data_IF_012985409052
#
_entry.id   IF_012985409052
#
_cell.length_a   1.000
_cell.length_b   1.000
_cell.length_c   1.000
_cell.angle_alpha   90.00
_cell.angle_beta   90.00
_cell.angle_gamma   90.00
#
_symmetry.space_group_name_H-M   'P 1'
#
loop_
_entity.id
_entity.type
_entity.pdbx_description
1 polymer ?
#
# COMPACT_ATOMS: atom_id res chain seq x y z
N UNK A 1 -9.59 16.46 4.72
CA UNK A 1 -9.41 15.38 5.42
C UNK A 1 -8.64 14.09 4.97
N UNK A 2 -8.08 12.86 5.75
CA UNK A 2 -7.25 12.05 5.47
C UNK A 2 -8.06 11.36 4.14
N UNK A 3 -9.34 11.00 3.57
CA UNK A 3 -10.10 10.52 2.69
C UNK A 3 -9.87 11.15 1.53
N UNK A 4 -9.63 12.43 1.66
CA UNK A 4 -8.56 12.97 0.10
C UNK A 4 -7.70 12.34 -0.13
N UNK A 5 -6.83 11.26 0.30
CA UNK A 5 -5.21 11.07 0.24
C UNK A 5 -6.06 9.40 -0.46
N UNK A 6 -4.84 9.00 -1.80
CA UNK A 6 -5.00 7.96 -1.97
C UNK A 6 -3.63 7.03 -1.12
N UNK A 7 -3.82 6.41 -0.24
CA UNK A 7 -3.17 5.77 0.79
C UNK A 7 -2.22 4.61 -0.14
N UNK A 8 -0.97 4.05 0.36
CA UNK A 8 -0.04 2.85 0.41
C UNK A 8 0.65 2.82 1.11
N UNK A 9 0.22 1.68 1.87
CA UNK A 9 0.87 0.46 2.87
C UNK A 9 2.66 0.57 2.84
N UNK A 10 3.61 0.74 3.74
CA UNK A 10 4.82 1.33 3.27
C UNK A 10 5.15 -0.59 3.53
N UNK A 11 4.33 -1.50 3.73
CA UNK A 11 4.74 -3.20 4.01
C UNK A 11 3.86 -4.14 2.88
N UNK A 12 4.38 -5.15 2.50
CA UNK A 12 3.23 -6.17 1.86
C UNK A 12 2.30 -6.94 3.11
N UNK A 13 1.61 -7.10 3.03
CA UNK A 13 0.81 -8.09 4.07
C UNK A 13 0.81 -7.32 4.91
N UNK A 14 -0.21 -5.71 4.17
CA UNK A 14 -0.89 -5.52 5.59
C UNK A 14 -2.33 -6.04 6.30
N UNK A 15 -2.22 -4.98 7.54
CA UNK A 15 -3.48 -5.64 8.65
C UNK A 15 -5.12 -5.67 7.58
N UNK A 16 -5.15 -4.87 6.77
CA UNK A 16 -6.32 -4.77 5.70
C UNK A 16 -6.28 -5.92 5.03
N UNK A 17 -5.04 -6.74 5.08
CA UNK A 17 -5.22 -7.91 3.26
C UNK A 17 -5.22 -8.90 4.57
N UNK A 18 -5.19 -8.93 5.90
CA UNK A 18 -4.88 -10.09 7.03
C UNK A 18 -6.34 -9.92 7.38
N UNK A 19 -7.22 -9.53 7.63
CA UNK A 19 -8.63 -9.04 7.76
C UNK A 19 -9.68 -9.73 6.23
N UNK A 20 -9.04 -9.09 5.06
CA UNK A 20 -9.87 -10.29 4.21
C UNK A 20 -9.06 -11.63 3.92
N UNK A 21 -8.35 -12.21 4.31
CA UNK A 21 -7.78 -13.54 4.51
C UNK A 21 -8.47 -14.11 5.20
N UNK A 22 -8.25 -13.68 6.70
CA UNK A 22 -9.58 -14.32 7.79
C UNK A 22 -11.19 -14.23 7.00
N UNK A 23 -11.19 -13.17 6.97
CA UNK A 23 -12.71 -13.47 5.59
C UNK A 23 -14.05 -13.19 7.55
N UNK A 24 -13.46 -12.70 8.56
CA UNK A 24 -14.33 -13.43 9.65
C UNK A 24 -15.02 -11.75 9.78
N UNK A 25 -14.63 -10.36 9.57
CA UNK A 25 -14.75 -9.21 10.03
C UNK A 25 -16.49 -9.03 9.56
N UNK A 26 -16.98 -8.85 10.59
CA UNK A 26 -18.39 -8.61 10.63
C UNK A 26 -19.00 -7.51 10.03
N UNK A 27 -18.21 -6.56 9.79
CA UNK A 27 -18.44 -4.93 9.28
C UNK A 27 -17.99 -4.72 7.96
N UNK A 28 -17.28 -5.86 7.11
CA UNK A 28 -17.05 -6.11 5.56
C UNK A 28 -17.95 -6.71 5.21
N UNK A 29 -18.56 -6.42 3.83
CA UNK A 29 -19.15 -7.29 3.08
C UNK A 29 -18.40 -7.90 2.07
N UNK A 30 -16.91 -7.87 1.54
CA UNK A 30 -16.23 -8.32 0.85
C UNK A 30 -15.61 -10.20 1.60
N UNK A 31 -15.82 -11.00 0.50
CA UNK A 31 -15.69 -12.84 1.19
C UNK A 31 -15.12 -13.27 0.69
N UNK A 32 -14.08 -12.78 -0.53
CA UNK A 32 -13.30 -13.37 -1.45
C UNK A 32 -12.50 -13.56 -0.94
N UNK A 33 -11.28 -13.54 0.02
CA UNK A 33 -10.11 -13.65 0.61
C UNK A 33 -9.11 -12.71 -0.19
N UNK A 34 -8.03 -13.11 -0.03
CA UNK A 34 -6.84 -11.86 -0.60
C UNK A 34 -6.46 -12.45 -2.21
N UNK A 35 -7.33 -13.98 -2.37
CA UNK A 35 -6.79 -14.33 -4.57
C UNK A 35 -7.35 -13.18 -4.70
N UNK A 36 -8.28 -12.34 -5.47
CA UNK A 36 -8.46 -11.39 -6.44
C UNK A 36 -7.97 -10.34 -6.03
N UNK A 37 -7.01 -9.69 -5.15
CA UNK A 37 -5.86 -8.99 -4.49
C UNK A 37 -4.98 -8.73 -5.23
N UNK A 38 -4.39 -7.78 -6.15
CA UNK A 38 -3.38 -7.78 -6.24
C UNK A 38 -2.64 -6.50 -5.74
N UNK A 39 -1.37 -6.13 -5.57
CA UNK A 39 -0.41 -5.26 -5.37
C UNK A 39 -0.13 -4.26 -6.05
N UNK A 40 -0.41 -3.00 -5.85
CA UNK A 40 0.29 -2.08 -7.18
C UNK A 40 1.42 -0.97 -6.61
N UNK A 41 2.83 -1.27 -6.93
CA UNK A 41 4.27 -1.10 -5.94
C UNK A 41 4.32 0.24 -6.78
N UNK A 42 4.99 1.25 -6.14
CA UNK A 42 5.33 2.48 -6.23
C UNK A 42 7.33 2.67 -5.91
N UNK A 43 7.93 3.33 -6.38
CA UNK A 43 9.31 3.36 -6.07
C UNK A 43 8.96 4.89 -5.05
N UNK A 44 9.40 4.90 -3.74
CA UNK A 44 9.04 6.08 -2.65
C UNK A 44 9.96 7.35 -3.29
N UNK A 45 11.07 7.02 -3.65
CA UNK A 45 11.61 8.73 -3.88
C UNK A 45 11.56 8.93 -5.91
N UNK A 46 10.98 8.06 -6.26
CA UNK A 46 10.28 8.77 -7.79
C UNK A 46 9.09 9.19 -7.44
N UNK A 47 8.41 8.94 -6.39
CA UNK A 47 6.66 9.41 -6.33
C UNK A 47 7.20 10.94 -5.67
N UNK A 48 8.05 10.94 -4.56
CA UNK A 48 7.90 11.99 -4.09
C UNK A 48 8.86 13.31 -4.87
N UNK A 49 10.08 12.69 -6.30
CA UNK A 49 10.20 13.80 -6.62
C UNK A 49 8.86 14.54 -7.76
N UNK A 50 8.52 13.26 -8.24
CA UNK A 50 7.15 13.70 -9.42
C UNK A 50 6.33 14.16 -8.73
N UNK A 51 5.46 14.27 -7.40
CA UNK A 51 4.85 15.12 -6.76
C UNK A 51 5.36 16.61 -6.49
N UNK A 52 6.60 16.66 -5.82
CA UNK A 52 7.67 18.30 -6.23
C UNK A 52 7.23 18.93 -7.50
N UNK A 53 7.87 17.87 -8.14
CA UNK A 53 7.47 18.77 -9.53
C UNK A 53 6.47 19.16 -10.08
N UNK A 54 5.55 18.44 -9.67
CA UNK A 54 3.71 18.70 -10.19
C UNK A 54 3.13 18.99 -9.20
N UNK A 55 3.62 19.74 -8.48
CA UNK A 55 3.13 20.45 -6.99
C UNK A 55 1.88 20.11 -6.43
N UNK A 56 2.13 18.26 -6.30
CA UNK A 56 1.14 17.23 -5.54
C UNK A 56 1.63 16.91 -4.22
N UNK A 57 0.44 17.53 -3.35
CA UNK A 57 0.93 17.17 -1.98
C UNK A 57 0.89 15.87 -1.91
N UNK A 58 1.82 15.81 -0.82
CA UNK A 58 1.99 14.30 -0.26
C UNK A 58 2.18 14.41 1.34
N UNK A 59 2.56 13.16 1.48
CA UNK A 59 2.73 13.03 3.13
C UNK A 59 2.52 11.68 3.84
N UNK A 60 3.34 11.10 4.66
CA UNK A 60 3.21 10.37 5.07
C UNK A 60 2.68 10.02 7.05
N UNK A 61 2.33 8.95 7.48
CA UNK A 61 1.56 8.53 8.95
C UNK A 61 2.85 8.18 9.32
N UNK A 62 3.26 8.17 10.54
CA UNK A 62 3.68 7.11 11.33
C UNK A 62 3.09 6.00 11.35
N UNK A 63 2.27 5.84 11.70
CA UNK A 63 0.77 4.59 11.88
C UNK A 63 -0.16 4.84 11.14
N UNK A 64 -1.38 4.09 11.22
CA UNK A 64 -2.68 4.18 10.33
C UNK A 64 -3.46 5.59 10.40
N UNK A 65 -3.07 5.87 9.25
CA UNK A 65 -3.80 7.38 8.81
C UNK A 65 -4.81 8.25 9.20
N UNK A 66 -6.15 7.14 9.77
CA UNK A 66 -7.19 7.89 10.29
C UNK A 66 -7.58 7.25 11.87
N UNK A 67 -6.20 6.75 12.58
CA UNK A 67 -5.93 6.38 13.64
C UNK A 67 -6.47 8.20 14.75
N UNK A 68 -6.92 8.01 15.22
CA UNK A 68 -6.68 9.30 16.94
C UNK A 68 -5.24 9.68 17.00
N UNK A 69 -4.09 8.97 17.56
CA UNK A 69 -3.00 9.44 17.50
C UNK A 69 -2.33 9.23 16.47
N UNK A 70 -1.92 9.92 15.43
CA UNK A 70 -1.14 9.30 14.33
C UNK A 70 -0.20 11.04 13.99
N UNK A 71 0.85 10.78 13.83
CA UNK A 71 1.91 11.94 13.07
C UNK A 71 2.36 11.95 11.78
N UNK A 72 1.94 13.21 11.29
CA UNK A 72 1.82 13.29 9.58
C UNK A 72 3.34 14.28 8.92
N UNK A 73 4.24 13.85 8.49
CA UNK A 73 5.21 13.85 7.88
C UNK A 73 5.02 14.35 6.34
N UNK A 74 6.18 14.97 6.14
CA UNK A 74 6.05 15.56 4.22
C UNK A 74 7.50 15.82 3.94
N UNK A 75 8.68 15.32 4.17
CA UNK A 75 10.10 15.69 4.32
C UNK A 75 10.45 14.18 4.02
N UNK A 76 11.56 13.49 2.86
CA UNK A 76 12.30 12.74 2.99
C UNK A 76 12.56 11.98 4.21
N UNK A 77 13.93 12.96 4.92
CA UNK A 77 14.47 12.76 6.28
C UNK A 77 13.36 12.49 7.47
N UNK A 78 12.53 13.08 7.32
CA UNK A 78 10.99 12.48 8.54
C UNK A 78 11.29 10.97 8.37
N UNK A 79 11.44 10.23 7.57
CA UNK A 79 11.32 8.82 7.17
C UNK A 79 11.97 7.96 8.52
N UNK A 80 12.55 8.61 9.15
CA UNK A 80 13.35 7.85 10.11
C UNK A 80 12.10 7.66 11.67
N UNK A 81 11.15 8.48 11.64
CA UNK A 81 10.04 8.34 12.24
C UNK A 81 9.14 7.13 12.20
N UNK A 82 9.38 6.26 10.94
CA UNK A 82 8.70 5.28 10.75
C UNK A 82 9.07 4.03 11.32
N UNK A 83 8.57 3.15 12.55
CA UNK A 83 8.64 1.67 12.85
C UNK A 83 9.11 0.64 11.47
N UNK A 84 10.13 0.61 11.22
CA UNK A 84 10.83 -0.05 10.39
C UNK A 84 10.39 -1.61 10.38
N UNK A 85 10.73 -1.82 11.61
CA UNK A 85 10.97 -3.12 12.42
C UNK A 85 9.27 -3.54 12.36
N UNK A 86 8.65 -2.77 12.64
CA UNK A 86 6.92 -2.96 12.99
C UNK A 86 6.59 -3.20 11.15
N UNK A 87 6.92 -2.03 10.67
CA UNK A 87 6.72 -2.39 8.93
C UNK A 87 7.30 -3.91 8.14
N UNK A 88 8.05 -4.45 8.71
CA UNK A 88 8.62 -5.87 8.34
C UNK A 88 7.71 -6.42 9.02
N UNK A 89 7.44 -6.64 10.37
CA UNK A 89 7.27 -7.68 11.25
C UNK A 89 5.84 -8.33 10.26
N UNK A 90 5.69 -9.51 10.87
CA UNK A 90 4.53 -10.82 9.99
C UNK A 90 3.84 -10.83 10.85
N UNK A 91 4.48 -10.52 12.58
CA UNK A 91 3.63 -10.77 13.58
C UNK A 91 3.02 -8.99 14.61
N UNK A 92 2.02 -9.22 14.44
CA UNK A 92 1.50 -7.98 14.66
C UNK A 92 0.72 -8.35 15.63
N UNK A 93 0.68 -9.16 16.84
CA UNK A 93 0.01 -9.62 18.15
C UNK A 93 0.17 -8.20 19.04
N UNK A 94 1.54 -8.11 19.35
CA UNK A 94 1.61 -6.60 19.68
C UNK A 94 1.08 -5.48 19.30
N UNK A 95 0.41 -4.54 20.21
CA UNK A 95 -0.36 -3.13 19.87
C UNK A 95 0.73 -2.37 19.09
N UNK A 96 2.06 -2.00 19.63
CA UNK A 96 2.38 -1.05 19.04
C UNK A 96 3.25 -1.99 17.60
N UNK A 97 3.69 -2.89 17.85
CA UNK A 97 3.69 -3.79 16.05
C UNK A 97 2.43 -3.44 15.28
N UNK A 98 1.31 -3.45 15.44
CA UNK A 98 0.14 -3.47 14.87
C UNK A 98 -0.06 -1.78 14.61
N UNK A 99 0.23 -1.14 15.48
CA UNK A 99 0.26 0.52 15.09
C UNK A 99 0.82 0.79 13.99
N UNK A 100 2.33 0.40 14.55
CA UNK A 100 3.79 0.89 13.38
C UNK A 100 3.32 0.20 12.11
N UNK A 101 3.01 -1.21 12.18
CA UNK A 101 3.21 -1.63 10.32
C UNK A 101 1.81 -0.69 9.49
N UNK A 102 1.11 -0.11 10.31
CA UNK A 102 0.20 0.80 9.17
C UNK A 102 0.65 1.64 8.95
N UNK A 103 1.90 2.18 9.33
CA UNK A 103 2.33 3.67 8.16
C UNK A 103 1.93 3.45 6.96
N UNK A 104 1.42 4.45 6.43
CA UNK A 104 1.07 4.86 5.12
C UNK A 104 1.75 5.89 4.74
N UNK A 105 1.92 5.84 3.38
CA UNK A 105 2.28 7.11 2.43
C UNK A 105 0.98 7.70 1.84
N UNK A 106 0.61 9.19 1.55
CA UNK A 106 -0.15 9.61 1.67
C UNK A 106 0.15 10.61 0.10
N UNK A 107 -0.72 10.28 -1.25
CA UNK A 107 -0.55 11.61 -2.05
C UNK A 107 -1.87 12.13 -2.40
N UNK A 108 -2.34 13.19 -2.20
CA UNK A 108 -2.84 13.99 -2.49
C UNK A 108 -4.43 14.01 -3.96
N UNK A 109 -5.60 13.34 -4.09
CA UNK A 109 -6.14 13.49 -5.01
C UNK A 109 -6.19 12.32 -5.86
N UNK A 110 -5.20 11.92 -6.35
CA UNK A 110 -5.00 11.01 -7.39
C UNK A 110 -3.70 10.64 -7.51
N UNK A 111 -3.49 9.18 -7.48
CA UNK A 111 -2.27 8.49 -7.85
C UNK A 111 -1.73 8.32 -9.59
N UNK A 112 -0.83 8.91 -9.88
CA UNK A 112 -0.44 8.27 -11.35
C UNK A 112 -0.36 7.41 -11.45
N UNK A 113 -0.97 6.47 -12.61
CA UNK A 113 -0.58 5.63 -13.56
C UNK A 113 0.71 5.15 -13.75
N UNK A 114 1.48 5.70 -14.20
CA UNK A 114 2.70 5.71 -14.61
C UNK A 114 3.71 5.64 -13.94
N UNK A 115 3.55 6.06 -12.30
CA UNK A 115 4.50 5.57 -11.16
C UNK A 115 4.16 4.45 -10.39
N UNK A 116 3.14 3.70 -11.05
CA UNK A 116 3.22 2.10 -10.34
C UNK A 116 4.06 1.50 -11.31
N UNK A 117 5.25 0.91 -10.93
CA UNK A 117 6.66 0.43 -11.47
C UNK A 117 6.66 -1.28 -11.69
N UNK A 118 5.32 -2.00 -10.41
CA UNK A 118 5.15 -3.59 -10.38
C UNK A 118 3.60 -3.66 -9.81
N UNK A 119 3.17 -4.87 -10.09
CA UNK A 119 2.07 -5.09 -9.83
C UNK A 119 2.62 -6.80 -9.31
N UNK A 120 2.11 -6.94 -8.36
CA UNK A 120 2.43 -8.41 -7.63
C UNK A 120 1.18 -9.11 -7.13
N UNK A 121 0.94 -9.97 -7.90
CA UNK A 121 -0.07 -11.04 -7.85
C UNK A 121 0.16 -12.69 -6.85
N UNK A 122 -0.75 -12.98 -6.54
CA UNK A 122 -0.64 -13.93 -5.74
C UNK A 122 -0.13 -15.55 -6.11
N UNK A 123 -0.72 -15.53 -7.73
CA UNK A 123 -0.41 -16.73 -8.34
C UNK A 123 -0.24 -15.98 -10.19
N UNK A 124 -0.02 -17.46 -10.99
CA UNK A 124 -0.11 -17.01 -12.31
C UNK A 124 -1.12 -16.41 -13.16
N UNK A 125 -2.41 -17.66 -12.54
CA UNK A 125 -3.67 -17.11 -13.06
C UNK A 125 -4.13 -15.13 -12.97
N UNK A 126 -3.93 -15.36 -11.53
CA UNK A 126 -4.04 -13.68 -11.23
C UNK A 126 -2.67 -12.85 -12.72
N UNK A 127 -1.78 -13.03 -12.04
CA UNK A 127 -0.90 -12.48 -13.71
C UNK A 127 -1.19 -12.46 -14.89
N UNK A 128 -2.10 -13.57 -15.32
CA UNK A 128 -2.64 -13.17 -16.63
C UNK A 128 -3.61 -12.89 -16.58
N UNK A 129 -4.83 -12.76 -15.98
CA UNK A 129 -5.76 -11.67 -15.62
C UNK A 129 -5.46 -10.01 -15.07
N UNK A 130 -4.33 -9.47 -14.84
CA UNK A 130 -3.64 -8.37 -15.23
C UNK A 130 -2.77 -7.80 -16.05
N UNK A 131 -2.49 -9.14 -16.70
CA UNK A 131 -1.64 -9.03 -18.19
C UNK A 131 -2.78 -8.57 -19.33
N UNK A 132 -3.98 -9.67 -19.19
CA UNK A 132 -4.78 -9.28 -19.99
C UNK A 132 -5.90 -7.69 -19.89
N UNK A 133 -6.10 -7.07 -18.46
CA UNK A 133 -6.86 -6.44 -18.25
C UNK A 133 -5.92 -4.58 -18.66
N UNK A 134 -4.17 -5.32 -19.08
CA UNK A 134 -3.53 -3.85 -19.29
C UNK A 134 -3.04 -4.14 -20.73
N UNK A 135 -3.50 -4.87 -21.50
CA UNK A 135 -3.26 -5.04 -22.89
C UNK A 135 -3.11 -4.38 -23.70
N UNK A 136 -4.41 -3.08 -23.87
CA UNK A 136 -4.41 -1.72 -24.23
C UNK A 136 -3.78 -0.12 -23.27
N UNK A 137 -3.32 -0.36 -22.30
CA UNK A 137 -3.22 0.64 -21.75
C UNK A 137 -1.52 1.11 -22.25
N UNK A 138 -1.30 2.30 -22.41
CA UNK A 138 0.52 2.53 -22.74
C UNK A 138 1.40 2.75 -22.05
N UNK A 139 1.19 2.40 -20.35
CA UNK A 139 1.50 2.50 -19.51
C UNK A 139 2.11 0.51 -18.78
N UNK A 140 3.13 0.40 -19.02
CA UNK A 140 2.73 -1.67 -18.43
C UNK A 140 3.68 -1.72 -17.72
N UNK A 141 3.68 -1.54 -16.02
CA UNK A 141 4.58 -2.04 -15.26
C UNK A 141 4.32 -3.25 -14.96
N UNK A 142 5.45 -3.96 -13.88
CA UNK A 142 6.14 -5.36 -14.02
C UNK A 142 5.36 -5.86 -13.14
N UNK A 143 5.22 -7.08 -14.35
CA UNK A 143 3.48 -8.25 -13.64
C UNK A 143 4.83 -8.88 -12.65
N UNK A 144 4.26 -9.47 -12.31
CA UNK A 144 5.20 -10.69 -11.44
C UNK A 144 4.44 -11.37 -10.04
N UNK A 145 4.84 -12.84 -10.33
CA UNK A 145 3.97 -13.33 -8.74
C UNK A 145 4.53 -13.49 -7.90
N UNK A 146 4.16 -12.62 -6.39
CA UNK A 146 4.89 -12.91 -5.40
C UNK A 146 3.68 -13.26 -4.56
N UNK A 147 4.13 -14.35 -4.26
CA UNK A 147 3.03 -14.76 -2.86
C UNK A 147 3.40 -14.45 -1.57
N UNK A 148 4.96 -14.27 -1.64
CA UNK A 148 5.62 -13.71 -0.06
C UNK A 148 4.77 -12.12 0.36
N UNK A 149 3.73 -11.77 -0.68
CA UNK A 149 3.46 -10.85 -0.23
C UNK A 149 1.97 -10.47 0.19
N UNK A 150 1.58 -12.22 0.21
CA UNK A 150 0.27 -12.63 1.03
C UNK A 150 0.86 -12.81 1.95
N UNK A 151 -0.84 -13.64 2.84
CA UNK A 151 -0.78 -14.54 3.88
C UNK A 151 -0.83 -16.08 3.32
#
# INVERSE_FOLDING_TARGET
>A
MVGQYVPFYFCPRSIMLYILHMGNHPELEYRSGQQLIIHLQAHLNSVVSWANMSGVRWAFSDRNAGAYLTAFYNRPGDLSHIDWSAVASTDFRDPKVKEGKQAEFLMFDFFPWTLIEKIGTINNTMATRVETALTSIGHQPVIAVEPGWYF
#
